data_IF_283386135825
#
_entry.id   IF_283386135825
#
_cell.length_a   1.000
_cell.length_b   1.000
_cell.length_c   1.000
_cell.angle_alpha   90.00
_cell.angle_beta   90.00
_cell.angle_gamma   90.00
#
_symmetry.space_group_name_H-M   'P 1'
#
loop_
_entity.id
_entity.type
_entity.pdbx_description
1 polymer ?
#
# COMPACT_ATOMS: atom_id res chain seq x y z
N UNK A 1 2.98 -14.95 5.51
CA UNK A 1 2.81 -14.21 6.81
C UNK A 1 2.53 -12.53 6.43
N UNK A 2 3.63 -11.95 5.74
CA UNK A 2 3.81 -10.17 5.10
C UNK A 2 2.59 -10.12 4.57
N UNK A 3 2.44 -10.59 3.42
CA UNK A 3 1.00 -10.12 2.21
C UNK A 3 -0.42 -10.60 3.66
N UNK A 4 -0.43 -10.93 3.93
CA UNK A 4 -1.80 -11.39 4.56
C UNK A 4 -1.78 -9.83 5.97
N UNK A 5 -0.97 -9.38 6.75
CA UNK A 5 -0.80 -8.65 7.40
C UNK A 5 -1.60 -7.51 6.83
N UNK A 6 -0.59 -7.18 5.83
CA UNK A 6 -0.78 -6.03 4.72
C UNK A 6 -2.05 -5.49 4.34
N UNK A 7 -2.59 -6.74 3.35
CA UNK A 7 -4.05 -6.65 2.99
C UNK A 7 -5.45 -6.84 4.58
N UNK A 8 -4.73 -7.15 5.49
CA UNK A 8 -6.06 -7.02 6.58
C UNK A 8 -5.67 -5.37 7.00
N UNK A 9 -4.72 -5.00 7.17
CA UNK A 9 -4.56 -3.67 8.02
C UNK A 9 -4.80 -2.30 7.16
N UNK A 10 -4.57 -2.22 5.94
CA UNK A 10 -5.22 -1.73 5.00
C UNK A 10 -6.40 -1.58 4.93
N UNK A 11 -7.31 -3.32 5.04
CA UNK A 11 -8.68 -3.18 5.01
C UNK A 11 -9.40 -2.52 6.12
N UNK A 12 -8.68 -2.60 7.36
CA UNK A 12 -8.87 -1.87 8.80
C UNK A 12 -9.00 -0.38 8.55
N UNK A 13 -7.62 -0.33 8.24
CA UNK A 13 -7.50 1.63 8.29
C UNK A 13 -8.56 2.19 7.37
N UNK A 14 -8.77 1.63 6.42
CA UNK A 14 -9.60 2.21 5.61
C UNK A 14 -10.95 2.37 6.07
N UNK A 15 -11.60 1.16 6.22
CA UNK A 15 -12.71 0.82 7.16
C UNK A 15 -12.92 2.12 8.02
N UNK A 16 -11.92 2.47 9.23
CA UNK A 16 -11.79 3.54 10.05
C UNK A 16 -11.60 4.65 9.12
N UNK A 17 -10.85 5.18 8.63
CA UNK A 17 -10.93 6.33 8.40
C UNK A 17 -12.16 6.64 7.31
N UNK A 18 -12.81 5.68 6.67
CA UNK A 18 -13.85 6.19 5.79
C UNK A 18 -15.48 5.38 6.06
N UNK A 19 -15.55 5.78 7.07
CA UNK A 19 -17.12 5.16 7.50
C UNK A 19 -18.08 5.35 5.91
N UNK A 20 -18.13 6.38 5.62
CA UNK A 20 -19.30 7.03 4.98
C UNK A 20 -19.00 6.35 3.38
N UNK A 21 -17.44 6.45 2.79
CA UNK A 21 -17.27 6.42 1.69
C UNK A 21 -16.42 5.03 1.60
N UNK A 22 -16.69 4.05 1.92
CA UNK A 22 -16.40 2.22 2.32
C UNK A 22 -16.33 1.67 0.88
N UNK A 23 -17.27 2.17 -0.21
CA UNK A 23 -17.12 1.62 -1.36
C UNK A 23 -16.32 2.24 -2.35
N UNK A 24 -16.10 3.53 -2.39
CA UNK A 24 -14.95 4.33 -3.39
C UNK A 24 -13.43 4.12 -2.52
N UNK A 25 -13.51 3.85 -1.67
CA UNK A 25 -12.25 3.34 -1.12
C UNK A 25 -11.73 1.75 -1.25
N UNK A 26 -12.71 1.10 -1.16
CA UNK A 26 -12.26 -0.41 -1.69
C UNK A 26 -12.29 -0.61 -3.52
N UNK A 27 -13.31 0.23 -4.08
CA UNK A 27 -12.95 0.07 -5.41
C UNK A 27 -11.81 0.87 -5.50
N UNK A 28 -11.33 2.20 -4.96
CA UNK A 28 -9.75 2.24 -5.35
C UNK A 28 -8.67 1.60 -4.62
N UNK A 29 -8.84 0.51 -3.69
CA UNK A 29 -7.68 -0.47 -3.71
C UNK A 29 -7.68 -1.49 -4.36
N UNK A 30 -8.90 -1.63 -4.61
CA UNK A 30 -8.94 -2.57 -6.57
C UNK A 30 -8.53 -2.27 -7.55
N UNK A 31 -8.38 -1.11 -8.05
CA UNK A 31 -7.90 -0.74 -8.89
C UNK A 31 -6.47 -0.45 -8.84
N UNK A 32 -5.56 0.53 -7.63
CA UNK A 32 -4.20 0.56 -7.60
C UNK A 32 -3.65 -1.03 -7.95
N UNK A 33 -4.63 -2.24 -7.67
CA UNK A 33 -4.05 -3.84 -7.81
C UNK A 33 -3.94 -4.16 -9.07
N UNK A 34 -5.22 -3.80 -9.49
CA UNK A 34 -5.39 -4.05 -11.26
C UNK A 34 -3.90 -3.24 -12.12
N UNK A 35 -4.09 -1.81 -11.41
CA UNK A 35 -2.92 -0.85 -12.49
C UNK A 35 -1.72 -1.70 -11.70
N UNK A 36 -1.52 -1.95 -10.68
CA UNK A 36 -0.23 -2.39 -10.25
C UNK A 36 -0.31 -3.76 -11.22
N UNK A 37 -0.47 -4.57 -11.32
CA UNK A 37 -0.68 -5.83 -12.50
C UNK A 37 -0.54 -6.08 -14.00
N UNK A 38 -0.86 -4.52 -13.90
CA UNK A 38 -0.38 -4.28 -15.80
C UNK A 38 0.75 -3.44 -15.94
N UNK A 39 1.37 -2.34 -14.95
CA UNK A 39 2.53 -1.96 -15.08
C UNK A 39 3.70 -2.65 -14.71
N UNK A 40 3.57 -3.64 -13.94
CA UNK A 40 4.60 -4.80 -13.26
C UNK A 40 4.89 -5.32 -14.52
N UNK A 41 4.61 -6.09 -15.52
CA UNK A 41 5.30 -7.24 -15.75
C UNK A 41 5.80 -6.39 -17.36
N UNK A 42 5.37 -5.00 -17.83
CA UNK A 42 6.14 -4.01 -18.48
C UNK A 42 7.34 -3.69 -17.76
N UNK A 43 7.18 -2.73 -16.44
CA UNK A 43 8.37 -2.15 -15.67
C UNK A 43 9.61 -3.29 -15.11
N UNK A 44 9.26 -4.83 -14.60
CA UNK A 44 10.17 -5.47 -14.47
C UNK A 44 10.96 -6.03 -15.65
N UNK A 45 10.81 -6.56 -16.76
CA UNK A 45 11.88 -6.81 -17.61
C UNK A 45 12.39 -5.60 -18.45
N UNK A 46 11.99 -4.12 -18.14
CA UNK A 46 12.74 -2.76 -18.62
C UNK A 46 14.02 -2.75 -17.57
N UNK A 47 13.24 -3.03 -16.33
CA UNK A 47 14.71 -2.98 -15.36
C UNK A 47 15.51 -3.79 -15.21
N UNK A 48 15.57 -5.26 -15.57
CA UNK A 48 16.09 -6.26 -15.69
C UNK A 48 16.74 -6.61 -16.78
N UNK A 49 16.66 -5.67 -17.97
CA UNK A 49 17.69 -5.04 -19.11
C UNK A 49 18.52 -4.14 -18.50
N UNK A 50 18.37 -3.33 -18.57
CA UNK A 50 19.26 -1.85 -17.80
C UNK A 50 20.07 -2.00 -16.61
N UNK A 51 19.37 -2.89 -15.62
CA UNK A 51 20.15 -3.28 -14.52
C UNK A 51 20.22 -4.66 -13.88
N UNK A 52 20.15 -5.35 -14.57
CA UNK A 52 19.75 -7.32 -14.20
C UNK A 52 19.30 -7.27 -13.02
N UNK A 53 19.35 -8.13 -12.50
CA UNK A 53 18.44 -9.11 -11.50
C UNK A 53 18.38 -8.20 -10.26
N UNK A 54 19.88 -7.97 -9.31
CA UNK A 54 20.30 -7.11 -8.28
C UNK A 54 19.80 -5.94 -8.15
N UNK A 55 19.69 -4.88 -9.37
CA UNK A 55 19.67 -3.79 -9.70
C UNK A 55 17.86 -3.63 -9.38
N UNK A 56 17.32 -4.25 -10.08
CA UNK A 56 15.94 -4.44 -10.09
C UNK A 56 15.18 -4.96 -8.66
N UNK A 57 16.16 -5.58 -8.02
CA UNK A 57 15.23 -5.67 -6.72
C UNK A 57 15.77 -4.63 -5.64
N UNK A 58 16.70 -3.98 -5.42
CA UNK A 58 17.31 -2.58 -5.06
C UNK A 58 16.39 -1.53 -5.50
N UNK A 59 16.10 -1.38 -7.20
CA UNK A 59 14.97 -0.34 -7.00
C UNK A 59 13.53 -1.04 -6.32
N UNK A 60 13.56 -1.94 -6.39
CA UNK A 60 12.04 -2.30 -6.11
C UNK A 60 11.79 -2.40 -4.33
N UNK A 61 13.19 -2.86 -3.79
CA UNK A 61 13.22 -2.65 -2.35
C UNK A 61 13.40 -1.08 -1.75
N UNK A 62 13.86 -0.04 -2.45
CA UNK A 62 13.68 1.12 -2.46
C UNK A 62 12.28 1.58 -2.51
N UNK A 63 11.57 1.29 -3.85
CA UNK A 63 10.22 1.20 -3.70
C UNK A 63 9.30 0.85 -2.69
N UNK A 64 9.85 -0.48 -2.09
CA UNK A 64 8.62 -0.82 -1.02
C UNK A 64 9.36 0.18 0.52
N UNK A 65 10.17 0.89 0.35
CA UNK A 65 10.80 1.43 1.98
C UNK A 65 9.99 2.65 1.58
N UNK A 66 10.38 3.34 0.60
CA UNK A 66 9.52 4.72 0.45
C UNK A 66 7.50 4.51 0.57
N UNK A 67 7.24 3.48 0.38
CA UNK A 67 6.07 2.88 0.64
C UNK A 67 5.33 2.63 1.85
N UNK A 68 6.56 1.90 3.47
CA UNK A 68 6.45 2.08 4.16
C UNK A 68 6.28 2.89 5.56
N UNK A 69 7.60 4.24 4.75
CA UNK A 69 7.28 5.35 5.32
C UNK A 69 6.58 6.10 5.09
N UNK A 70 5.84 6.28 4.04
CA UNK A 70 4.32 6.98 3.79
C UNK A 70 2.99 5.94 4.72
N UNK A 71 3.14 4.96 5.48
CA UNK A 71 1.97 4.28 5.73
C UNK A 71 2.86 4.39 7.26
N UNK A 72 3.88 4.58 7.68
CA UNK A 72 4.50 5.14 9.35
C UNK A 72 3.80 6.42 9.62
N UNK A 73 3.65 7.36 8.23
CA UNK A 73 3.29 8.81 8.49
C UNK A 73 1.59 8.96 8.49
N UNK A 74 0.96 7.63 8.20
CA UNK A 74 -0.34 7.81 8.50
C UNK A 74 -1.19 8.16 9.65
N UNK A 75 -1.19 9.47 10.25
CA UNK A 75 -1.86 10.19 11.41
C UNK A 75 -3.17 9.19 11.88
N UNK A 76 -3.07 8.85 12.84
CA UNK A 76 -4.08 8.54 13.78
C UNK A 76 -5.48 8.57 13.40
N UNK A 77 -6.39 8.02 13.37
CA UNK A 77 -7.94 8.71 13.12
C UNK A 77 -8.44 9.57 14.14
N UNK A 78 -8.94 10.90 14.00
CA UNK A 78 -9.49 11.46 14.51
C UNK A 78 -10.25 10.97 15.97
N UNK A 79 -11.36 9.95 15.75
CA UNK A 79 -11.51 9.31 17.10
C UNK A 79 -10.93 8.68 17.65
N UNK A 80 -9.83 8.02 17.37
CA UNK A 80 -9.67 6.98 18.44
C UNK A 80 -9.03 8.60 19.77
N UNK A 81 -8.63 9.44 19.64
CA UNK A 81 -8.39 10.33 20.76
C UNK A 81 -9.76 10.36 21.72
N UNK A 82 -11.00 9.96 21.11
CA UNK A 82 -12.19 9.93 21.69
C UNK A 82 -12.35 9.04 23.12
N UNK A 83 -11.76 7.97 22.54
CA UNK A 83 -11.72 6.65 23.79
C UNK A 83 -10.57 6.69 24.96
N UNK A 84 -9.89 7.43 24.81
CA UNK A 84 -9.19 7.35 25.78
C UNK A 84 -9.14 8.44 26.87
N UNK A 85 -10.69 8.89 27.34
CA UNK A 85 -11.47 10.18 27.90
C UNK A 85 -12.05 9.36 28.62
N UNK A 86 -12.28 8.20 29.04
CA UNK A 86 -12.62 7.37 29.78
C UNK A 86 -11.92 6.49 30.72
#
# INVERSE_FOLDING_TARGET
>A
LGSGVISLTYSILLAMYFDKYRGLTSGMKFAGGSLGGLVFPKFLPYLQNEYGFRGTLLIFGGITMHLSAIGILVKEPPWTSLIKND
#
